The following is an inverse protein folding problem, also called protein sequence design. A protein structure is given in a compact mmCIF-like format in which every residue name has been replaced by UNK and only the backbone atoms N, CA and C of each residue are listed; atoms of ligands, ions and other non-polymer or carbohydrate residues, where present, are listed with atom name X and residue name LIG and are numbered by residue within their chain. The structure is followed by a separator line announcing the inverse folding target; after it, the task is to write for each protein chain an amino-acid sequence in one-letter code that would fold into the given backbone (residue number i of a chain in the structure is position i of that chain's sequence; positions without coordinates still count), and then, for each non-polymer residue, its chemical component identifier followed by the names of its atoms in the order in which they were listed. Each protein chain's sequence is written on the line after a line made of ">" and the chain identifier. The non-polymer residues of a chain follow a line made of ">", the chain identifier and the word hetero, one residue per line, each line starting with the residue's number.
data_IF_496268660165
#
_entry.id   IF_496268660165
#
_cell.length_a   1.000
_cell.length_b   1.000
_cell.length_c   1.000
_cell.angle_alpha   90.00
_cell.angle_beta   90.00
_cell.angle_gamma   90.00
#
_symmetry.space_group_name_H-M   'P 1'
#
loop_
_entity.id
_entity.type
_entity.pdbx_description
1 polymer ?
#
# COMPACT_ATOMS: atom_id res chain seq x y z
N UNK A 1 2.63 -30.83 15.65
CA UNK A 1 1.95 -29.33 16.42
C UNK A 1 1.18 -28.77 15.49
N UNK A 2 0.37 -29.38 14.57
CA UNK A 2 -0.39 -28.25 13.63
C UNK A 2 -1.03 -27.00 14.29
N UNK A 3 0.37 -26.22 14.50
CA UNK A 3 -0.20 -24.53 14.26
C UNK A 3 -0.01 -24.25 13.42
N UNK A 4 -1.42 -24.13 12.73
CA UNK A 4 -1.70 -23.28 11.23
C UNK A 4 -1.52 -21.87 11.77
N UNK A 5 -0.41 -21.05 11.15
CA UNK A 5 0.02 -20.05 11.10
C UNK A 5 -1.02 -19.00 11.14
N UNK A 6 -1.59 -18.77 12.23
CA UNK A 6 -2.77 -17.93 11.81
C UNK A 6 -2.32 -16.45 11.95
N UNK A 7 -1.95 -16.00 10.42
CA UNK A 7 -1.70 -14.46 9.95
C UNK A 7 -2.48 -13.91 11.17
N UNK A 8 -1.80 -13.55 11.92
CA UNK A 8 -1.91 -12.73 12.86
C UNK A 8 -2.33 -11.18 12.35
N UNK A 9 -3.58 -10.41 12.56
CA UNK A 9 -3.43 -9.37 11.58
C UNK A 9 -2.60 -8.35 12.06
N UNK A 10 -2.01 -7.43 11.07
CA UNK A 10 -1.06 -6.59 11.87
C UNK A 10 -1.56 -5.62 12.73
N UNK A 11 -0.74 -5.35 13.69
CA UNK A 11 -1.04 -4.26 14.43
C UNK A 11 -1.80 -2.82 14.06
N UNK A 12 -2.79 -2.59 14.28
CA UNK A 12 -3.52 -1.07 13.68
C UNK A 12 -4.02 -1.58 12.27
N UNK A 13 -4.27 -2.92 11.99
CA UNK A 13 -5.17 -3.32 11.15
C UNK A 13 -6.76 -3.25 11.57
N UNK A 14 -6.93 -4.00 12.52
CA UNK A 14 -8.33 -3.88 12.94
C UNK A 14 -9.10 -2.66 13.52
N UNK A 15 -7.99 -1.54 13.95
CA UNK A 15 -7.95 -0.25 13.97
C UNK A 15 -8.56 0.83 12.72
N UNK A 16 -7.80 0.03 11.65
CA UNK A 16 -7.92 0.61 10.48
C UNK A 16 -9.30 0.20 9.78
N UNK A 17 -10.16 -1.27 10.04
CA UNK A 17 -11.56 -1.63 9.87
C UNK A 17 -12.07 -0.92 10.35
N UNK A 18 -11.88 -0.68 11.78
CA UNK A 18 -12.93 -0.11 12.98
C UNK A 18 -12.91 1.72 12.25
N UNK A 19 -11.83 2.10 11.36
CA UNK A 19 -12.67 3.62 11.09
C UNK A 19 -11.71 4.27 11.58
N UNK A 20 -10.88 3.69 13.42
CA UNK A 20 -9.86 4.43 13.91
C UNK A 20 -8.49 4.65 13.32
N UNK A 21 -8.54 5.25 12.68
CA UNK A 21 -6.85 5.59 11.79
C UNK A 21 -6.08 6.29 12.67
N UNK A 22 -6.10 7.10 13.04
CA UNK A 22 -5.20 7.79 14.46
C UNK A 22 -5.03 7.08 14.95
N UNK A 23 -5.47 5.71 15.79
CA UNK A 23 -5.20 4.99 16.53
C UNK A 23 -4.21 3.77 15.75
N UNK A 24 -5.08 3.53 14.43
CA UNK A 24 -3.91 2.68 13.67
C UNK A 24 -2.67 3.40 12.88
N UNK A 25 -2.47 4.19 12.73
CA UNK A 25 -1.04 4.89 12.13
C UNK A 25 -0.22 5.00 12.64
N UNK A 26 0.31 5.20 13.97
CA UNK A 26 1.09 4.98 15.23
C UNK A 26 1.24 3.22 15.37
N UNK A 27 0.28 2.17 15.10
CA UNK A 27 0.76 0.84 15.22
C UNK A 27 1.14 0.36 13.83
N UNK A 28 0.63 1.22 12.93
CA UNK A 28 1.29 0.50 11.26
C UNK A 28 2.67 1.12 11.19
N UNK A 29 3.19 2.12 11.62
CA UNK A 29 4.21 3.22 11.52
C UNK A 29 5.69 1.98 11.26
N UNK A 30 5.74 1.31 12.67
CA UNK A 30 6.50 0.27 13.09
C UNK A 30 6.90 -0.65 12.15
N UNK A 31 5.28 -1.37 11.37
CA UNK A 31 5.56 -2.45 10.37
C UNK A 31 5.93 -1.93 9.61
N UNK A 32 5.12 -0.88 8.79
CA UNK A 32 5.61 -0.57 7.23
C UNK A 32 7.17 0.16 7.51
N UNK A 33 7.86 0.58 8.87
CA UNK A 33 9.55 0.73 8.73
C UNK A 33 10.05 -0.62 8.45
N UNK A 34 9.43 -1.64 8.87
CA UNK A 34 9.88 -2.99 8.85
C UNK A 34 9.76 -3.74 7.54
N UNK A 35 9.57 -3.20 6.83
CA UNK A 35 8.87 -3.49 5.24
C UNK A 35 7.85 -4.10 5.01
N UNK A 36 6.92 -4.13 5.89
CA UNK A 36 5.60 -4.57 5.47
C UNK A 36 4.88 -3.75 4.21
N UNK A 37 4.80 -4.55 2.89
CA UNK A 37 3.93 -3.85 2.04
C UNK A 37 2.42 -3.52 2.35
N UNK A 38 1.64 -4.27 2.83
CA UNK A 38 0.43 -4.18 3.33
C UNK A 38 0.53 -3.25 4.26
N UNK A 39 1.11 -2.89 5.51
CA UNK A 39 0.95 -1.69 6.58
C UNK A 39 1.42 -0.40 5.54
N UNK A 40 2.57 -0.56 5.06
CA UNK A 40 3.37 0.73 4.11
C UNK A 40 1.62 0.90 3.15
N UNK A 41 0.66 0.53 2.61
CA UNK A 41 -0.44 0.67 1.72
C UNK A 41 -1.69 1.09 3.00
N UNK A 42 -1.31 0.48 4.16
CA UNK A 42 -2.88 1.38 4.40
C UNK A 42 -2.22 2.43 4.82
N UNK A 43 -0.66 2.79 5.28
CA UNK A 43 -0.62 4.12 5.89
C UNK A 43 -0.77 4.89 5.06
N UNK A 44 -0.66 4.63 3.19
CA UNK A 44 -0.61 5.64 2.10
C UNK A 44 -1.96 5.92 1.71
N UNK A 45 -3.24 4.90 2.47
CA UNK A 45 -4.35 5.40 2.55
C UNK A 45 -5.40 5.64 3.22
N UNK A 46 -4.63 6.38 4.20
CA UNK A 46 -4.68 6.60 5.83
C UNK A 46 -4.45 8.87 4.95
N UNK A 47 -3.42 8.67 4.27
CA UNK A 47 -2.97 9.90 4.00
C UNK A 47 -3.49 10.49 2.29
N UNK A 48 -3.56 9.53 1.52
CA UNK A 48 -4.38 10.01 0.54
C UNK A 48 -5.80 10.45 0.97
N UNK A 49 -6.61 9.98 1.99
CA UNK A 49 -7.62 9.66 1.96
C UNK A 49 -7.99 11.37 3.58
N UNK A 50 -7.06 11.40 4.07
CA UNK A 50 -6.87 12.35 4.73
C UNK A 50 -7.43 11.85 5.96
N UNK A 51 -7.59 10.64 6.76
CA UNK A 51 -7.94 9.72 7.88
C UNK A 51 -7.46 10.23 9.19
N UNK A 52 -8.16 10.08 10.30
CA UNK A 52 -7.32 10.00 11.39
C UNK A 52 -6.75 11.56 11.46
N UNK A 53 -7.94 12.55 11.44
CA UNK A 53 -7.44 14.04 12.02
C UNK A 53 -6.02 14.34 11.31
N UNK A 54 -5.14 13.98 10.15
CA UNK A 54 -4.17 14.46 9.53
C UNK A 54 -5.23 14.94 7.99
N UNK A 55 -4.73 16.23 7.69
CA UNK A 55 -5.05 16.44 6.88
C UNK A 55 -4.55 15.38 5.26
N UNK A 56 -5.20 15.62 3.98
CA UNK A 56 -4.53 14.36 3.38
C UNK A 56 -3.65 15.24 2.73
N UNK A 57 -2.56 14.39 2.59
CA UNK A 57 -1.38 14.37 2.44
C UNK A 57 -0.76 13.34 0.88
N UNK A 58 -1.08 13.82 -0.58
CA UNK A 58 -0.96 13.13 -1.51
C UNK A 58 0.38 12.55 -1.85
N UNK A 59 1.32 13.48 -1.15
CA UNK A 59 2.55 13.13 -1.80
C UNK A 59 3.21 12.05 -0.71
N UNK A 60 2.84 12.08 0.35
CA UNK A 60 3.32 11.28 0.98
C UNK A 60 2.58 9.84 0.99
N UNK A 61 1.37 10.18 1.02
CA UNK A 61 0.64 8.60 0.34
C UNK A 61 1.45 7.85 -0.99
N UNK A 62 1.80 8.93 -2.18
CA UNK A 62 2.27 8.00 -2.98
C UNK A 62 3.59 7.54 -2.44
N UNK A 63 4.33 8.68 -1.56
CA UNK A 63 6.02 7.76 -1.32
C UNK A 63 5.61 6.54 -0.63
N UNK A 64 4.62 6.12 0.22
CA UNK A 64 4.23 4.70 0.83
C UNK A 64 3.71 4.39 0.11
N UNK A 65 3.01 3.71 -1.01
CA UNK A 65 2.48 3.48 -2.35
C UNK A 65 3.84 2.97 -2.96
N UNK A 66 4.54 4.15 -3.07
CA UNK A 66 5.89 3.44 -3.97
C UNK A 66 6.85 2.56 -3.44
N UNK A 67 6.95 2.96 -1.89
CA UNK A 67 7.25 1.53 -1.15
C UNK A 67 6.65 -0.38 -1.18
N UNK A 68 5.58 0.25 -1.02
CA UNK A 68 5.12 -1.27 -0.87
C UNK A 68 4.86 -2.02 -2.58
N UNK A 69 4.98 -0.87 -3.47
CA UNK A 69 4.65 -1.43 -4.86
C UNK A 69 6.21 -2.06 -5.23
N UNK A 70 7.43 -1.31 -4.70
CA UNK A 70 8.78 -1.99 -5.13
C UNK A 70 8.74 -2.93 -4.09
N UNK A 71 8.03 -3.36 -2.96
CA UNK A 71 8.12 -4.53 -2.73
C UNK A 71 7.29 -6.19 -2.91
N UNK A 72 6.53 -5.79 -4.50
CA UNK A 72 6.04 -6.88 -5.06
C UNK A 72 4.41 -6.13 -4.62
N UNK A 73 3.61 -5.79 -4.12
CA UNK A 73 2.48 -5.93 -3.06
C UNK A 73 1.11 -4.86 -4.51
N UNK A 74 1.28 -5.60 -5.31
CA UNK A 74 -0.35 -5.34 -6.68
C UNK A 74 -1.29 -4.44 -6.13
N UNK A 75 -1.73 -4.22 -4.99
CA UNK A 75 -2.76 -3.63 -4.10
C UNK A 75 -1.81 -1.75 -4.33
N UNK A 76 -0.62 -1.58 -3.76
CA UNK A 76 -0.27 -0.22 -3.60
C UNK A 76 -0.05 -0.03 -5.49
N UNK A 77 0.68 -0.34 -5.93
CA UNK A 77 0.99 -0.02 -7.15
C UNK A 77 -0.24 0.10 -7.96
N UNK A 78 -1.71 -0.40 -7.82
CA UNK A 78 -3.00 -0.10 -8.25
C UNK A 78 -3.59 1.16 -7.83
N UNK A 79 -3.21 0.96 -6.57
CA UNK A 79 -3.84 2.51 -6.08
C UNK A 79 -2.75 3.55 -6.30
N UNK A 80 -1.41 3.69 -6.89
CA UNK A 80 -0.46 4.68 -7.43
C UNK A 80 -0.82 4.86 -8.80
N UNK A 81 -1.37 3.90 -9.24
CA UNK A 81 -1.35 4.17 -10.80
C UNK A 81 -2.42 4.75 -10.58
N UNK A 82 -3.73 4.55 -10.17
CA UNK A 82 -5.14 5.47 -9.67
C UNK A 82 -4.95 6.94 -9.36
N UNK A 83 -3.61 7.12 -8.55
CA UNK A 83 -3.50 8.56 -8.45
C UNK A 83 -3.03 9.13 -9.37
N UNK A 84 -1.79 8.70 -10.23
CA UNK A 84 -1.29 9.16 -11.79
C UNK A 84 -2.50 9.64 -12.45
N UNK A 85 -3.57 8.41 -12.53
CA UNK A 85 -4.84 8.64 -13.59
C UNK A 85 -5.57 9.98 -13.34
N UNK A 86 -5.44 9.94 -12.45
CA UNK A 86 -6.78 10.92 -11.18
C UNK A 86 -5.68 12.59 -11.38
N UNK A 87 -4.35 12.79 -11.02
CA UNK A 87 -4.11 13.56 -11.13
C UNK A 87 -3.93 14.15 -9.27
N UNK A 88 -4.00 13.35 -8.03
CA UNK A 88 -4.07 13.28 -7.22
C UNK A 88 -2.33 13.53 -6.22
N UNK A 89 -2.53 14.90 -5.97
CA UNK A 89 -0.90 15.25 -6.06
C UNK A 89 0.49 15.13 -6.51
N UNK A 90 -0.10 14.48 -7.85
CA UNK A 90 0.75 14.29 -9.33
C UNK A 90 -0.09 14.58 -10.39
N UNK A 91 1.25 15.34 -11.59
CA UNK A 91 0.83 15.45 -12.49
C UNK A 91 -0.05 14.38 -13.37
N UNK A 92 -1.13 14.50 -13.65
CA UNK A 92 -1.23 13.12 -14.49
C UNK A 92 -0.36 12.49 -15.20
N UNK A 93 -0.30 11.28 -15.46
CA UNK A 93 0.60 10.51 -16.14
C UNK A 93 0.13 9.11 -16.13
N UNK A 94 -0.59 9.00 -17.57
CA UNK A 94 -1.49 7.85 -18.03
C UNK A 94 0.34 6.71 -18.06
N UNK A 95 1.28 7.09 -18.63
CA UNK A 95 2.09 6.07 -19.43
C UNK A 95 2.62 5.19 -17.80
N UNK A 96 2.81 6.59 -17.09
CA UNK A 96 3.21 5.79 -15.48
C UNK A 96 2.59 4.91 -14.51
N UNK A 97 1.09 5.25 -14.84
CA UNK A 97 0.09 4.67 -14.13
C UNK A 97 -0.12 3.12 -14.68
N UNK A 98 0.23 3.09 -16.58
CA UNK A 98 0.32 1.81 -16.82
C UNK A 98 1.31 1.16 -16.57
N UNK A 99 2.19 1.42 -16.55
CA UNK A 99 3.08 0.78 -15.75
C UNK A 99 3.25 0.00 -14.78
N UNK A 100 2.42 1.21 -13.47
CA UNK A 100 2.23 0.40 -12.58
C UNK A 100 1.30 -0.80 -12.75
N UNK A 101 0.40 -0.58 -13.67
CA UNK A 101 -0.56 -1.65 -13.56
C UNK A 101 -0.22 -2.78 -14.22
N UNK A 102 0.99 -2.68 -15.12
CA UNK A 102 1.81 -4.18 -16.20
C UNK A 102 2.45 -4.55 -14.52
N UNK A 103 3.21 -3.80 -13.63
CA UNK A 103 4.07 -4.12 -12.60
C UNK A 103 3.39 -5.07 -11.80
N UNK A 104 2.24 -4.69 -11.62
CA UNK A 104 1.25 -4.81 -10.48
C UNK A 104 0.96 -6.20 -10.65
N UNK A 105 0.54 -6.42 -12.35
CA UNK A 105 0.61 -8.02 -12.91
C UNK A 105 1.28 -8.88 -12.74
N UNK A 106 2.59 -8.04 -13.26
CA UNK A 106 4.18 -8.77 -13.40
C UNK A 106 4.32 -9.62 -11.79
N UNK A 107 4.01 -8.75 -11.21
CA UNK A 107 4.87 -9.66 -9.78
C UNK A 107 3.44 -10.04 -8.82
N UNK A 108 2.04 -10.09 -9.39
CA UNK A 108 1.35 -10.95 -9.20
C UNK A 108 1.47 -12.24 -9.89
N UNK A 109 2.46 -12.25 -10.54
CA UNK A 109 2.64 -13.92 -11.86
C UNK A 109 3.87 -13.80 -11.40
N UNK A 110 4.91 -13.80 -10.30
CA UNK A 110 6.13 -14.23 -9.77
C UNK A 110 6.12 -15.73 -8.89
N UNK A 111 5.11 -16.64 -9.50
CA UNK A 111 4.72 -17.78 -9.00
C UNK A 111 4.98 -18.73 -10.04
N UNK A 112 4.98 -18.35 -11.23
CA UNK A 112 4.51 -19.21 -12.14
C UNK A 112 6.03 -19.93 -13.41
N UNK A 113 7.04 -18.93 -13.19
CA UNK A 113 8.17 -19.21 -14.44
C UNK A 113 9.63 -18.71 -14.16
N UNK A 114 10.17 -20.18 -13.25
CA UNK A 114 11.45 -19.77 -12.93
C UNK A 114 11.47 -20.79 -14.36
N UNK A 115 12.08 -20.20 -15.11
CA UNK A 115 12.82 -20.94 -16.21
C UNK A 115 14.55 -21.16 -16.32
N UNK A 116 14.37 -22.26 -15.44
CA UNK A 116 15.76 -23.21 -15.89
C UNK A 116 16.05 -25.29 -15.69
#
# INVERSE_FOLDING_TARGET
>A
MSHSDSIAPLPGQREFEAGKYDRALPLLLPVAQDGHAEAQCMIGCIYQLGLGSAAPDFHEAIAWYRRAAALGYGVASNNLAGMYLSGSGVPVDRDRARQLYEQARSQGFIGGIIDD
#
